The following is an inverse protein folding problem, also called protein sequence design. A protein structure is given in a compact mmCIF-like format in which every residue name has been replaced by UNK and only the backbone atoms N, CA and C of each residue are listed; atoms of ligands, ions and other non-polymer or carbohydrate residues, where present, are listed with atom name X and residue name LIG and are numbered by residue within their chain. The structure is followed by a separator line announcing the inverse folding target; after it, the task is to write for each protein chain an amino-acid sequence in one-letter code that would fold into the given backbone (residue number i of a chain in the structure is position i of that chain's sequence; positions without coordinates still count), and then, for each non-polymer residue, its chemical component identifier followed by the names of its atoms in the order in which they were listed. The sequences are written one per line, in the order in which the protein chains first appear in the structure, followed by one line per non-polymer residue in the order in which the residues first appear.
data_IF_373907677697
#
_entry.id   IF_373907677697
#
_cell.length_a   1.000
_cell.length_b   1.000
_cell.length_c   1.000
_cell.angle_alpha   90.00
_cell.angle_beta   90.00
_cell.angle_gamma   90.00
#
_symmetry.space_group_name_H-M   'P 1'
#
loop_
_entity.id
_entity.type
_entity.pdbx_description
1 polymer ?
#
# COMPACT_ATOMS: atom_id res chain seq x y z
N UNK A 1 -11.27 16.58 8.47
CA UNK A 1 -10.27 16.40 9.15
C UNK A 1 -8.99 16.59 9.31
N UNK A 2 -7.96 17.29 9.35
CA UNK A 2 -6.61 17.76 8.70
C UNK A 2 -6.28 16.57 8.38
N UNK A 3 -5.46 15.82 7.79
CA UNK A 3 -4.64 14.80 7.56
C UNK A 3 -3.40 15.12 8.17
N UNK A 4 -2.99 15.07 9.57
CA UNK A 4 -1.78 15.14 9.92
C UNK A 4 -0.94 14.15 9.07
N UNK A 5 0.07 14.25 8.75
CA UNK A 5 1.25 13.57 7.97
C UNK A 5 1.51 12.64 9.36
N UNK A 6 2.18 11.13 9.32
CA UNK A 6 2.53 10.43 10.35
C UNK A 6 3.88 10.96 10.61
N UNK A 7 3.87 11.36 11.96
CA UNK A 7 5.36 11.73 12.26
C UNK A 7 5.49 11.42 13.65
N UNK A 8 6.45 10.03 13.53
CA UNK A 8 6.45 8.97 15.36
C UNK A 8 7.44 10.27 16.27
N UNK A 9 8.37 10.77 15.61
CA UNK A 9 8.75 11.73 16.57
C UNK A 9 8.04 12.87 17.18
N UNK A 10 7.14 13.34 16.54
CA UNK A 10 6.45 14.83 16.70
C UNK A 10 5.06 13.93 17.61
N UNK A 11 4.43 12.97 17.08
CA UNK A 11 3.25 12.62 17.73
C UNK A 11 3.77 12.04 19.27
N UNK A 12 4.52 11.11 19.26
CA UNK A 12 4.86 9.82 19.82
C UNK A 12 5.59 9.72 20.72
N UNK A 13 7.21 9.89 20.37
CA UNK A 13 8.17 9.67 21.17
C UNK A 13 8.95 11.36 21.13
N UNK A 14 9.56 10.88 21.66
CA UNK A 14 11.26 12.03 21.55
C UNK A 14 12.30 11.16 20.41
N UNK A 15 13.07 11.72 19.51
CA UNK A 15 13.99 11.12 18.77
C UNK A 15 15.22 11.06 19.32
N UNK A 16 15.94 12.31 20.30
CA UNK A 16 16.78 11.79 20.86
C UNK A 16 17.28 11.08 21.54
N UNK A 17 16.28 10.98 22.42
CA UNK A 17 15.86 9.56 23.82
C UNK A 17 15.67 8.38 22.76
N UNK A 18 14.81 8.25 22.34
CA UNK A 18 14.83 7.17 21.38
C UNK A 18 15.95 6.44 20.22
N UNK A 19 16.52 7.17 19.56
CA UNK A 19 18.24 6.88 19.48
C UNK A 19 18.77 6.74 20.09
N UNK A 20 19.15 7.16 21.40
CA UNK A 20 20.28 7.25 22.44
C UNK A 20 19.60 5.59 22.73
N UNK A 21 18.09 5.07 23.58
CA UNK A 21 17.87 3.95 23.60
C UNK A 21 17.92 2.80 22.60
N UNK A 22 18.53 3.30 21.11
CA UNK A 22 18.20 1.99 20.00
C UNK A 22 19.69 1.86 20.38
N UNK A 23 20.41 3.33 20.00
CA UNK A 23 22.23 2.45 20.53
C UNK A 23 22.37 1.76 21.47
N UNK A 24 22.06 1.39 22.58
CA UNK A 24 22.13 1.10 24.29
C UNK A 24 21.45 -0.34 23.60
N UNK A 25 20.27 -0.81 22.98
CA UNK A 25 19.85 -1.93 23.04
C UNK A 25 21.08 -3.17 21.63
N UNK A 26 21.22 -1.90 21.01
CA UNK A 26 21.79 -2.73 19.54
C UNK A 26 23.15 -2.53 19.59
N UNK A 27 23.63 -1.93 21.27
CA UNK A 27 24.92 -2.17 21.42
C UNK A 27 26.09 -3.28 21.23
N UNK A 28 25.53 -4.55 21.53
CA UNK A 28 25.94 -6.41 21.18
C UNK A 28 25.70 -6.59 19.63
N UNK A 29 24.88 -6.18 19.01
CA UNK A 29 23.84 -6.50 17.56
C UNK A 29 25.12 -6.19 16.89
N UNK A 30 24.93 -7.01 15.16
CA UNK A 30 25.66 -6.91 14.17
C UNK A 30 24.99 -5.77 13.22
N UNK A 31 23.53 -5.83 13.76
CA UNK A 31 22.29 -4.80 12.87
C UNK A 31 21.29 -4.97 13.45
N UNK A 32 20.95 -3.50 13.20
CA UNK A 32 19.61 -3.46 13.93
C UNK A 32 19.01 -1.92 12.96
N UNK A 33 17.58 -2.30 13.51
CA UNK A 33 16.56 -1.04 13.24
C UNK A 33 15.18 -1.13 14.13
N UNK A 34 15.03 0.28 14.49
CA UNK A 34 13.79 0.39 14.59
C UNK A 34 12.69 1.35 13.53
N UNK A 35 11.81 -0.08 13.09
CA UNK A 35 11.20 0.22 11.81
C UNK A 35 9.89 1.23 12.55
N UNK A 36 9.21 2.25 11.87
CA UNK A 36 7.61 2.69 12.15
C UNK A 36 7.05 2.93 11.33
N UNK A 37 5.97 2.21 11.08
CA UNK A 37 4.91 2.51 9.88
C UNK A 37 3.41 2.88 10.04
N UNK A 38 3.18 3.56 9.26
CA UNK A 38 1.09 4.29 8.89
C UNK A 38 0.96 3.35 7.50
N UNK A 39 -0.08 2.74 7.70
CA UNK A 39 -0.38 2.10 5.89
C UNK A 39 -2.08 2.97 6.38
N UNK A 40 -2.51 3.53 5.23
CA UNK A 40 -3.95 3.72 5.04
C UNK A 40 -4.44 3.10 3.54
N UNK A 41 -5.62 2.52 3.87
CA UNK A 41 -5.97 1.88 2.65
C UNK A 41 -7.54 2.27 2.31
N UNK A 42 -8.30 2.52 0.76
CA UNK A 42 -9.48 2.89 0.58
C UNK A 42 -9.59 2.17 -0.68
N UNK A 43 -10.82 1.29 -0.70
CA UNK A 43 -11.01 0.91 -1.88
C UNK A 43 -12.91 1.20 -1.52
N UNK A 44 -13.01 1.22 -3.38
CA UNK A 44 -14.39 1.29 -3.54
C UNK A 44 -14.93 0.17 -4.49
N UNK A 45 -15.85 -0.24 -4.63
CA UNK A 45 -16.29 -1.23 -5.58
C UNK A 45 -17.80 -1.14 -5.98
N UNK A 46 -18.45 -0.43 -7.32
CA UNK A 46 -19.19 -0.55 -7.53
C UNK A 46 -19.57 -1.67 -8.57
N UNK A 47 -20.95 -2.47 -8.77
CA UNK A 47 -21.68 -3.68 -9.25
C UNK A 47 -22.66 -3.38 -9.55
N UNK A 48 -22.86 -3.44 -11.45
CA UNK A 48 -23.94 -2.94 -11.77
C UNK A 48 -24.95 -2.02 -11.03
N UNK A 49 -23.88 -0.22 -11.42
CA UNK A 49 -24.60 0.48 -11.11
C UNK A 49 -24.76 1.04 -9.43
N UNK A 50 -24.75 0.10 -8.86
CA UNK A 50 -24.55 0.01 -6.89
C UNK A 50 -23.50 -0.15 -6.20
N UNK A 51 -23.21 0.72 -5.62
CA UNK A 51 -21.78 0.88 -4.90
C UNK A 51 -21.82 -0.31 -4.24
N UNK A 52 -21.23 -1.03 -3.59
CA UNK A 52 -21.68 -2.38 -3.00
C UNK A 52 -20.52 -2.40 -1.89
N UNK A 53 -19.42 -1.66 -2.27
CA UNK A 53 -18.76 -1.90 -0.92
C UNK A 53 -17.81 -0.34 -0.52
N UNK A 54 -17.25 0.36 0.62
CA UNK A 54 -16.61 1.45 0.61
C UNK A 54 -15.51 0.88 1.74
N UNK A 55 -14.48 0.87 1.56
CA UNK A 55 -13.33 0.43 3.08
C UNK A 55 -12.40 1.32 3.39
N UNK A 56 -12.17 1.68 4.67
CA UNK A 56 -10.79 2.78 4.81
C UNK A 56 -10.67 1.84 6.05
N UNK A 57 -9.43 1.66 5.91
CA UNK A 57 -8.70 0.82 6.92
C UNK A 57 -7.31 1.71 7.26
N UNK A 58 -6.67 1.79 8.30
CA UNK A 58 -5.88 2.21 8.93
C UNK A 58 -4.88 1.45 9.94
N UNK A 59 -3.83 1.32 9.98
CA UNK A 59 -3.17 0.62 10.63
C UNK A 59 -1.45 1.52 11.10
N UNK A 60 -0.86 1.53 12.13
CA UNK A 60 -0.02 1.84 12.50
C UNK A 60 1.29 0.89 13.66
N UNK A 61 2.07 1.22 13.86
CA UNK A 61 3.14 0.66 14.61
C UNK A 61 4.45 0.38 14.50
N UNK A 62 5.35 -0.07 15.43
CA UNK A 62 6.54 0.00 15.28
C UNK A 62 6.91 -1.54 14.91
N UNK A 63 7.99 -1.79 13.98
CA UNK A 63 8.90 -3.09 14.69
C UNK A 63 10.37 -2.84 14.88
N UNK A 64 11.00 -3.28 16.12
CA UNK A 64 12.58 -3.45 16.32
C UNK A 64 12.90 -4.45 16.26
N UNK A 65 14.00 -5.07 15.46
CA UNK A 65 14.91 -6.17 14.85
C UNK A 65 15.89 -5.87 15.56
N UNK A 66 16.72 -6.73 15.85
CA UNK A 66 17.85 -7.21 16.08
C UNK A 66 18.94 -8.28 15.63
N UNK A 67 20.22 -8.30 15.04
CA UNK A 67 20.61 -9.33 14.30
C UNK A 67 21.69 -9.25 14.96
N UNK A 68 22.00 -11.06 15.36
CA UNK A 68 23.92 -11.56 16.26
C UNK A 68 24.08 -12.38 15.66
N UNK A 69 24.89 -12.58 14.91
CA UNK A 69 25.80 -13.87 13.89
C UNK A 69 24.44 -14.48 13.11
N UNK A 70 23.97 -15.86 12.64
CA UNK A 70 22.73 -16.16 12.41
C UNK A 70 21.59 -16.20 13.21
N UNK A 71 21.53 -15.27 14.01
CA UNK A 71 20.26 -15.47 14.84
C UNK A 71 19.28 -13.51 14.59
N UNK A 72 18.43 -13.93 14.97
CA UNK A 72 17.36 -12.16 14.63
C UNK A 72 16.59 -12.55 15.29
N UNK A 73 16.63 -11.49 16.10
CA UNK A 73 15.40 -11.08 16.88
C UNK A 73 14.35 -10.29 16.93
N UNK A 74 13.37 -9.70 16.69
CA UNK A 74 12.13 -9.42 16.23
C UNK A 74 11.06 -9.01 17.63
N UNK A 75 10.70 -7.69 17.82
CA UNK A 75 9.70 -7.24 18.43
C UNK A 75 8.73 -6.33 17.73
N UNK A 76 7.38 -6.08 17.85
CA UNK A 76 6.79 -5.54 17.55
C UNK A 76 5.36 -4.94 18.22
N UNK A 77 4.73 -3.30 18.18
CA UNK A 77 3.77 -3.03 18.51
C UNK A 77 3.13 -2.04 17.98
N UNK A 78 1.69 -2.04 17.85
CA UNK A 78 0.53 -1.04 17.28
C UNK A 78 0.78 -0.03 18.32
N UNK A 79 0.93 0.22 19.58
CA UNK A 79 1.20 1.11 20.59
C UNK A 79 2.33 2.04 20.36
N UNK A 80 2.85 2.86 19.70
CA UNK A 80 3.84 3.53 19.59
C UNK A 80 4.02 4.35 20.61
N UNK A 81 4.54 3.91 22.00
CA UNK A 81 5.02 4.60 22.98
C UNK A 81 6.24 4.16 23.83
N UNK A 82 6.63 5.01 24.49
CA UNK A 82 8.13 4.98 24.89
C UNK A 82 7.90 3.55 26.23
N UNK A 83 6.77 3.13 26.57
CA UNK A 83 6.81 1.89 27.42
C UNK A 83 6.69 0.55 26.61
N UNK A 84 6.03 0.94 25.64
CA UNK A 84 5.68 -0.49 24.22
C UNK A 84 7.34 -0.79 23.89
N UNK A 85 8.11 0.51 23.45
CA UNK A 85 9.17 0.34 22.95
C UNK A 85 10.31 -0.44 23.66
N UNK A 86 10.56 -0.05 25.47
CA UNK A 86 11.39 -0.41 26.37
C UNK A 86 10.59 -2.32 26.24
N UNK A 87 9.32 -2.66 26.56
CA UNK A 87 9.02 -4.13 26.39
C UNK A 87 9.99 -4.81 25.07
N UNK A 88 9.50 -3.72 23.82
CA UNK A 88 10.26 -4.80 22.69
C UNK A 88 11.69 -5.30 22.81
N UNK A 89 12.55 -3.97 23.66
CA UNK A 89 13.82 -3.99 23.77
C UNK A 89 14.21 -4.83 24.63
N UNK A 90 13.32 -5.10 26.39
CA UNK A 90 13.24 -5.93 26.76
C UNK A 90 13.68 -7.61 25.72
N UNK A 91 12.68 -7.40 25.02
CA UNK A 91 12.33 -9.04 24.05
C UNK A 91 14.09 -9.13 23.70
N UNK A 92 14.32 -8.51 22.55
CA UNK A 92 15.30 -8.35 21.89
C UNK A 92 16.58 -8.75 22.80
N UNK A 93 16.94 -8.36 23.80
CA UNK A 93 18.15 -8.15 25.10
C UNK A 93 17.68 -9.94 25.37
N UNK A 94 17.63 -10.74 25.06
CA UNK A 94 16.91 -12.46 25.35
C UNK A 94 17.83 -13.04 24.40
N UNK A 95 18.89 -12.64 23.20
CA UNK A 95 19.30 -13.25 22.17
C UNK A 95 20.48 -13.50 23.03
N UNK A 96 20.57 -15.11 22.45
CA UNK A 96 22.00 -15.50 23.36
C UNK A 96 23.25 -14.84 22.44
N UNK A 97 24.21 -14.03 23.15
CA UNK A 97 25.39 -13.20 22.14
C UNK A 97 26.13 -14.51 22.03
N UNK A 98 26.33 -14.66 20.43
CA UNK A 98 26.90 -15.37 19.53
C UNK A 98 28.03 -14.34 18.95
N UNK A 99 28.96 -14.83 19.68
CA UNK A 99 30.44 -14.19 19.48
C UNK A 99 30.67 -13.34 18.41
N UNK A 100 31.46 -12.80 18.52
CA UNK A 100 32.31 -11.82 17.18
C UNK A 100 32.06 -11.52 15.71
N UNK A 101 31.43 -11.36 15.10
CA UNK A 101 31.01 -10.94 13.57
C UNK A 101 31.54 -9.54 13.48
N UNK A 102 32.33 -9.55 12.28
CA UNK A 102 32.46 -8.26 11.69
C UNK A 102 31.47 -7.42 11.08
N UNK A 103 31.47 -6.18 11.85
CA UNK A 103 30.41 -5.50 11.06
C UNK A 103 30.84 -5.38 9.55
N UNK A 104 29.70 -5.54 8.82
CA UNK A 104 30.24 -4.71 7.37
C UNK A 104 29.55 -3.63 7.29
N UNK A 105 30.23 -2.20 6.98
CA UNK A 105 29.82 -1.16 7.06
C UNK A 105 28.94 -1.16 5.85
N UNK A 106 27.37 -0.85 5.74
CA UNK A 106 26.55 -0.36 5.00
C UNK A 106 26.83 0.12 3.68
N UNK A 107 26.72 -0.29 2.22
CA UNK A 107 27.25 -0.29 1.29
C UNK A 107 26.76 1.93 1.58
N UNK A 108 27.35 2.42 0.85
CA UNK A 108 27.03 3.66 0.79
C UNK A 108 26.36 3.92 -0.62
N UNK A 109 25.15 4.83 -0.04
CA UNK A 109 23.87 4.78 -1.42
C UNK A 109 23.51 6.00 -1.59
N UNK A 110 23.50 6.28 -2.90
CA UNK A 110 22.30 7.51 -3.70
C UNK A 110 20.67 6.31 -3.39
N UNK A 111 20.31 7.42 -2.83
CA UNK A 111 19.13 6.83 -3.02
C UNK A 111 18.13 7.46 -3.73
N UNK A 112 18.14 6.37 -4.61
CA UNK A 112 17.04 7.17 -5.92
C UNK A 112 15.60 7.26 -5.67
N UNK A 113 14.98 8.53 -5.53
CA UNK A 113 13.15 8.64 -5.72
C UNK A 113 12.75 7.74 -6.79
N UNK A 114 12.39 6.63 -6.70
CA UNK A 114 11.63 6.09 -7.85
C UNK A 114 9.76 6.72 -8.25
N UNK A 115 9.49 7.64 -7.04
CA UNK A 115 8.14 7.34 -7.20
C UNK A 115 7.96 8.91 -6.74
N UNK A 116 6.57 9.62 -6.54
CA UNK A 116 6.28 10.98 -5.59
C UNK A 116 5.71 10.34 -4.36
N UNK A 117 6.31 10.91 -3.12
CA UNK A 117 5.49 10.72 -2.02
C UNK A 117 4.10 11.56 -2.04
N UNK A 118 3.06 10.95 -2.48
CA UNK A 118 1.87 11.47 -2.42
C UNK A 118 0.96 10.76 -1.82
N UNK A 119 -0.22 11.56 -1.01
CA UNK A 119 -1.25 10.25 -0.87
C UNK A 119 -2.39 10.40 -1.48
N UNK A 120 -2.57 9.26 -1.95
CA UNK A 120 -3.83 9.41 -3.30
C UNK A 120 -4.84 8.95 -3.10
N UNK A 121 -5.21 8.79 -1.51
CA UNK A 121 -6.21 8.53 -0.75
C UNK A 121 -7.33 10.06 -0.59
N UNK A 122 -6.67 10.71 -0.27
CA UNK A 122 -6.97 12.43 -0.63
C UNK A 122 -6.97 12.83 -1.51
N UNK A 123 -6.70 12.90 -3.01
CA UNK A 123 -6.12 13.72 -4.19
C UNK A 123 -7.70 13.78 -4.62
N UNK A 124 -8.47 12.83 -4.30
CA UNK A 124 -10.16 13.03 -5.09
C UNK A 124 -11.20 12.70 -3.75
N UNK A 125 -11.94 13.51 -3.66
CA UNK A 125 -13.06 13.19 -2.74
C UNK A 125 -13.68 11.92 -2.90
N UNK A 126 -14.46 11.54 -2.05
CA UNK A 126 -15.00 10.21 -2.11
C UNK A 126 -16.06 9.99 -3.09
N UNK A 127 -16.96 10.95 -3.08
CA UNK A 127 -17.66 11.17 -4.32
C UNK A 127 -17.36 11.28 -5.50
N UNK A 128 -16.56 11.93 -5.70
CA UNK A 128 -15.88 12.01 -7.24
C UNK A 128 -15.27 10.47 -8.10
N UNK A 129 -14.93 9.81 -6.48
CA UNK A 129 -14.19 8.68 -7.04
C UNK A 129 -15.89 7.57 -7.25
N UNK A 130 -16.71 7.95 -6.29
CA UNK A 130 -18.24 7.29 -6.99
C UNK A 130 -18.41 7.57 -8.30
N UNK A 131 -18.82 9.19 -8.55
CA UNK A 131 -18.70 9.48 -9.91
C UNK A 131 -18.03 8.87 -11.28
N UNK A 132 -17.07 8.82 -10.81
CA UNK A 132 -15.77 7.98 -11.78
C UNK A 132 -16.04 6.09 -12.30
N UNK A 133 -16.79 6.07 -11.12
CA UNK A 133 -17.16 4.46 -11.22
C UNK A 133 -18.57 4.27 -12.04
N UNK A 134 -19.25 4.84 -11.52
CA UNK A 134 -20.28 5.05 -12.58
C UNK A 134 -20.13 5.52 -13.60
N UNK A 135 -19.46 6.71 -14.29
CA UNK A 135 -19.12 6.98 -15.33
C UNK A 135 -18.60 5.88 -16.34
N UNK A 136 -17.70 4.94 -15.37
CA UNK A 136 -16.99 3.49 -16.19
C UNK A 136 -18.29 2.71 -16.63
N UNK A 137 -19.14 2.49 -15.92
CA UNK A 137 -20.51 1.38 -15.83
C UNK A 137 -21.42 2.41 -17.30
N UNK A 138 -21.35 3.38 -17.37
CA UNK A 138 -22.28 3.72 -17.86
C UNK A 138 -21.28 4.12 -19.45
N UNK A 139 -20.37 4.20 -19.49
CA UNK A 139 -19.59 4.13 -20.66
C UNK A 139 -19.31 2.52 -21.36
N UNK A 140 -19.06 1.76 -20.54
CA UNK A 140 -19.38 0.32 -20.98
C UNK A 140 -20.10 -0.32 -21.62
N UNK A 141 -21.55 0.05 -20.83
CA UNK A 141 -23.48 0.23 -21.57
C UNK A 141 -23.33 1.00 -22.85
N UNK A 142 -23.00 1.94 -23.11
CA UNK A 142 -22.63 2.67 -24.11
C UNK A 142 -21.93 1.94 -25.41
N UNK A 143 -21.20 1.27 -25.13
CA UNK A 143 -20.19 0.82 -26.34
C UNK A 143 -20.85 -0.54 -26.89
N UNK A 144 -21.80 -1.26 -26.15
CA UNK A 144 -22.14 -2.97 -26.52
C UNK A 144 -23.48 -3.18 -26.20
N UNK A 145 -24.59 -3.10 -26.45
CA UNK A 145 -25.87 -3.37 -25.86
C UNK A 145 -25.83 -5.02 -25.30
N UNK A 146 -25.06 -6.16 -25.63
CA UNK A 146 -24.64 -7.33 -25.08
C UNK A 146 -24.70 -6.85 -23.39
N UNK A 147 -23.72 -5.73 -22.86
CA UNK A 147 -23.51 -5.67 -21.82
C UNK A 147 -24.58 -6.20 -20.39
N UNK A 148 -24.80 -6.84 -20.03
CA UNK A 148 -25.70 -6.96 -18.94
C UNK A 148 -24.62 -6.75 -17.68
N UNK A 149 -24.04 -6.39 -16.86
CA UNK A 149 -23.15 -6.65 -16.17
C UNK A 149 -21.49 -5.21 -15.81
N UNK A 150 -21.41 -4.91 -15.25
CA UNK A 150 -20.05 -4.16 -15.25
C UNK A 150 -19.73 -4.10 -13.37
N UNK A 151 -18.87 -4.28 -12.94
CA UNK A 151 -18.17 -4.49 -12.05
C UNK A 151 -16.99 -3.76 -12.13
N UNK A 152 -16.32 -1.87 -11.48
CA UNK A 152 -15.72 -1.54 -11.52
C UNK A 152 -14.96 -1.21 -10.24
N UNK A 153 -13.73 -1.20 -9.78
CA UNK A 153 -13.03 -0.96 -8.93
C UNK A 153 -11.94 -0.02 -9.25
N UNK A 154 -11.71 0.83 -7.47
CA UNK A 154 -10.99 1.82 -7.35
C UNK A 154 -10.53 1.60 -6.04
N UNK A 155 -8.72 1.52 -6.17
CA UNK A 155 -8.12 1.55 -4.62
C UNK A 155 -7.19 2.29 -4.91
N UNK A 156 -6.98 3.11 -3.73
CA UNK A 156 -5.46 3.80 -2.96
C UNK A 156 -5.54 3.13 -1.39
N UNK A 157 -3.90 3.41 -1.44
CA UNK A 157 -3.14 3.20 -0.26
C UNK A 157 -1.81 3.89 -0.21
N UNK A 158 -1.68 4.37 1.18
CA UNK A 158 -0.57 4.79 1.17
C UNK A 158 0.40 4.20 2.90
N UNK A 159 1.84 4.72 2.27
CA UNK A 159 2.50 3.82 3.38
C UNK A 159 3.59 4.65 3.68
N UNK A 160 3.48 4.84 4.82
CA UNK A 160 4.37 6.24 5.81
C UNK A 160 5.04 5.21 6.25
N UNK A 161 6.91 5.31 5.86
CA UNK A 161 7.86 4.34 6.72
C UNK A 161 8.82 5.07 7.18
N UNK A 162 9.85 5.22 8.52
CA UNK A 162 10.25 5.78 8.84
C UNK A 162 11.40 4.28 9.63
N UNK A 163 13.06 4.60 9.45
CA UNK A 163 13.57 3.58 10.24
C UNK A 163 14.97 4.59 10.49
N UNK A 164 15.03 4.03 11.73
CA UNK A 164 16.03 4.33 12.78
C UNK A 164 17.32 3.33 12.70
N UNK A 165 18.25 3.73 11.64
CA UNK A 165 19.52 2.60 12.10
C UNK A 165 20.63 3.01 13.44
N UNK A 166 21.37 2.05 13.72
CA UNK A 166 22.55 2.04 14.96
C UNK A 166 23.47 3.05 14.55
N UNK A 167 23.63 3.38 12.91
CA UNK A 167 24.47 4.78 12.73
C UNK A 167 23.80 6.08 12.61
N UNK A 168 22.63 6.30 13.45
CA UNK A 168 21.94 7.41 13.49
C UNK A 168 21.48 7.90 12.24
N UNK A 169 21.35 7.26 10.97
CA UNK A 169 20.16 7.73 10.08
C UNK A 169 18.99 7.35 10.00
N UNK A 170 18.31 8.76 10.10
CA UNK A 170 16.89 8.13 9.91
C UNK A 170 16.18 8.66 8.78
N UNK A 171 15.94 7.36 8.07
CA UNK A 171 14.90 7.08 6.59
C UNK A 171 13.79 7.75 6.82
N UNK A 172 13.17 8.05 6.00
CA UNK A 172 11.65 7.79 5.67
C UNK A 172 11.48 7.90 4.23
N UNK A 173 10.13 7.34 4.26
CA UNK A 173 9.72 6.90 2.57
C UNK A 173 7.74 7.47 3.04
N UNK A 174 7.37 7.45 1.66
CA UNK A 174 6.17 7.58 1.58
C UNK A 174 5.60 6.61 0.60
N UNK A 175 5.13 5.70 0.38
CA UNK A 175 4.84 4.60 -0.72
C UNK A 175 3.36 4.55 -0.75
N UNK A 176 2.60 5.68 -1.86
CA UNK A 176 1.40 5.46 -2.72
C UNK A 176 0.95 4.21 -3.77
N UNK A 177 0.06 3.85 -3.67
CA UNK A 177 -0.10 2.89 -4.39
C UNK A 177 -1.88 2.98 -5.23
N UNK A 178 -2.12 2.79 -6.44
CA UNK A 178 -3.21 3.03 -6.72
C UNK A 178 -3.44 1.87 -7.47
N UNK A 179 -5.05 1.27 -7.93
CA UNK A 179 -5.06 0.26 -8.86
C UNK A 179 -6.52 0.81 -9.09
N UNK A 180 -7.10 0.55 -10.75
CA UNK A 180 -8.55 0.53 -11.06
C UNK A 180 -8.97 -1.17 -12.02
N UNK A 181 -9.52 -1.90 -11.80
CA UNK A 181 -10.39 -2.80 -12.29
C UNK A 181 -11.55 -2.48 -12.97
N UNK A 182 -11.47 -2.65 -14.18
CA UNK A 182 -13.13 -3.23 -14.61
C UNK A 182 -12.98 -4.50 -15.06
N UNK A 183 -14.46 -4.91 -14.83
CA UNK A 183 -15.05 -6.27 -15.62
C UNK A 183 -16.36 -6.48 -16.12
N UNK A 184 -16.55 -6.72 -17.33
CA UNK A 184 -17.42 -6.40 -17.87
C UNK A 184 -18.04 -7.75 -18.29
N UNK A 185 -19.46 -8.09 -17.99
CA UNK A 185 -20.14 -9.40 -18.91
C UNK A 185 -21.48 -9.16 -19.62
N UNK A 186 -20.58 -9.92 -20.81
CA UNK A 186 -21.53 -10.08 -22.28
C UNK A 186 -22.55 -11.37 -22.19
N UNK A 187 -23.99 -10.78 -22.77
CA UNK A 187 -25.20 -12.26 -23.02
C UNK A 187 -25.38 -11.54 -24.36
N UNK A 188 -25.01 -12.91 -25.08
CA UNK A 188 -26.19 -13.00 -26.22
C UNK A 188 -26.89 -14.60 -26.49
N UNK A 189 -27.66 -14.95 -26.87
CA UNK A 189 -28.19 -16.20 -27.22
C UNK A 189 -28.19 -17.07 -25.87
N UNK A 190 -28.31 -16.52 -24.37
CA UNK A 190 -28.19 -17.12 -23.46
C UNK A 190 -26.88 -18.09 -22.81
N UNK A 191 -25.97 -17.62 -23.71
CA UNK A 191 -24.59 -17.61 -23.49
C UNK A 191 -24.07 -16.00 -23.00
N UNK A 192 -23.52 -16.18 -21.62
CA UNK A 192 -22.83 -15.31 -20.85
C UNK A 192 -21.40 -15.31 -20.39
N UNK A 193 -20.31 -14.51 -20.52
CA UNK A 193 -18.95 -14.39 -20.81
C UNK A 193 -18.79 -12.94 -20.05
N UNK A 194 -17.47 -13.18 -19.58
CA UNK A 194 -16.65 -12.13 -19.11
C UNK A 194 -15.34 -11.85 -18.97
N UNK A 195 -15.13 -10.36 -19.33
CA UNK A 195 -13.50 -9.97 -19.56
C UNK A 195 -13.23 -9.00 -18.61
N UNK A 196 -11.99 -8.45 -18.12
CA UNK A 196 -11.54 -8.10 -17.42
C UNK A 196 -10.32 -7.20 -17.66
N UNK A 197 -10.04 -6.15 -17.63
CA UNK A 197 -8.84 -5.14 -17.39
C UNK A 197 -8.56 -4.08 -16.61
N UNK A 198 -7.47 -3.75 -16.32
CA UNK A 198 -7.37 -2.70 -14.88
C UNK A 198 -5.90 -2.86 -15.11
N UNK A 199 -5.31 -1.76 -14.08
CA UNK A 199 -3.48 -0.87 -14.23
C UNK A 199 -4.00 -0.73 -12.72
N UNK A 200 -2.13 -0.12 -12.35
CA UNK A 200 -2.15 0.60 -11.13
C UNK A 200 -0.55 0.43 -11.35
N UNK A 201 -0.56 1.28 -10.08
CA UNK A 201 1.31 1.75 -9.83
C UNK A 201 1.35 2.51 -8.48
N UNK A 202 2.59 2.78 -8.51
CA UNK A 202 3.36 3.83 -7.26
C UNK A 202 2.99 5.41 -8.09
N UNK A 203 2.00 5.54 -7.88
CA UNK A 203 1.91 7.32 -8.86
C UNK A 203 0.21 7.90 -8.14
N UNK A 204 0.10 8.75 -8.62
CA UNK A 204 -0.97 9.34 -8.59
C UNK A 204 -2.66 8.64 -8.91
N UNK A 205 -3.46 8.64 -7.95
CA UNK A 205 -4.84 8.68 -8.56
C UNK A 205 -5.05 9.41 -9.63
N UNK A 206 -5.16 10.09 -9.75
CA UNK A 206 -5.48 10.99 -11.14
C UNK A 206 -4.82 10.55 -12.60
N UNK A 207 -3.80 10.21 -12.17
CA UNK A 207 -3.64 9.55 -13.64
C UNK A 207 -4.41 8.09 -13.75
N UNK A 208 -4.85 7.02 -12.80
CA UNK A 208 -5.33 6.03 -13.82
C UNK A 208 -6.94 6.62 -13.77
N UNK A 209 -7.63 7.58 -12.81
CA UNK A 209 -8.87 8.73 -13.48
C UNK A 209 -8.47 9.37 -14.52
N UNK A 210 -8.02 9.72 -15.41
CA UNK A 210 -7.84 10.21 -16.82
C UNK A 210 -8.88 8.93 -17.93
N UNK A 211 -9.55 9.95 -18.04
CA UNK A 211 -10.49 8.95 -19.20
C UNK A 211 -10.01 8.59 -20.38
N UNK A 212 -8.66 8.93 -20.86
CA UNK A 212 -8.10 8.41 -21.63
C UNK A 212 -7.38 6.93 -21.46
N UNK A 213 -6.90 6.99 -20.19
CA UNK A 213 -6.68 5.36 -19.34
C UNK A 213 -7.99 4.40 -19.08
N UNK A 214 -8.89 4.86 -18.35
CA UNK A 214 -9.47 4.14 -18.03
C UNK A 214 -10.71 3.74 -18.67
N UNK A 215 -10.77 4.73 -19.75
CA UNK A 215 -11.82 4.15 -21.25
C UNK A 215 -10.71 2.91 -22.23
N UNK A 216 -9.23 2.85 -21.82
CA UNK A 216 -8.90 2.27 -22.52
C UNK A 216 -8.96 0.88 -21.34
N UNK A 217 -8.91 0.92 -20.23
CA UNK A 217 -9.66 -0.45 -19.70
C UNK A 217 -10.72 -1.25 -19.81
N UNK A 218 -11.81 -0.33 -19.92
CA UNK A 218 -13.14 -0.70 -20.44
C UNK A 218 -13.56 -1.01 -21.76
N UNK A 219 -12.71 -0.72 -23.04
CA UNK A 219 -12.33 -1.31 -24.64
C UNK A 219 -12.25 -2.66 -23.99
N UNK A 220 -10.87 -3.17 -23.39
CA UNK A 220 -9.89 -4.24 -23.08
C UNK A 220 -11.35 -5.05 -22.32
N UNK A 221 -11.53 -4.63 -21.57
CA UNK A 221 -12.06 -5.31 -20.87
C UNK A 221 -13.52 -6.31 -21.60
N UNK A 222 -13.94 -5.19 -22.25
CA UNK A 222 -15.42 -5.29 -23.56
C UNK A 222 -14.87 -6.58 -24.66
N UNK A 223 -13.76 -6.35 -24.84
CA UNK A 223 -12.90 -6.69 -25.87
C UNK A 223 -12.63 -8.60 -26.19
N UNK A 224 -12.25 -8.72 -24.34
CA UNK A 224 -11.89 -9.84 -23.91
C UNK A 224 -13.24 -10.78 -23.58
N UNK A 225 -14.03 -10.04 -22.87
CA UNK A 225 -15.85 -10.83 -23.08
C UNK A 225 -16.53 -11.21 -24.05
N UNK A 226 -16.46 -9.81 -25.06
CA UNK A 226 -16.73 -10.44 -27.00
C UNK A 226 -16.31 -11.50 -27.45
N UNK A 227 -14.96 -11.65 -27.24
CA UNK A 227 -13.41 -12.77 -27.40
C UNK A 227 -14.52 -14.19 -27.28
N UNK A 228 -14.53 -13.97 -25.80
CA UNK A 228 -14.83 -15.02 -25.49
C UNK A 228 -16.32 -16.08 -25.62
N UNK A 229 -16.96 -15.17 -26.01
CA UNK A 229 -18.44 -15.47 -26.66
C UNK A 229 -18.41 -15.68 -27.97
N UNK A 230 -16.95 -15.94 -28.63
CA UNK A 230 -17.18 -16.09 -29.66
C UNK A 230 -15.67 -17.49 -30.03
N UNK A 231 -15.49 -17.63 -28.67
CA UNK A 231 -14.91 -18.68 -28.34
C UNK A 231 -15.33 -20.35 -28.33
N UNK A 232 -15.29 -21.21 -29.14
CA UNK A 232 -15.33 -22.64 -29.42
C UNK A 232 -14.97 -23.16 -28.04
N UNK A 233 -16.28 -24.36 -27.71
CA UNK A 233 -15.33 -25.33 -26.79
C UNK A 233 -14.03 -26.25 -27.11
N UNK A 234 -12.97 -26.38 -26.60
CA UNK A 234 -11.75 -27.19 -26.75
C UNK A 234 -11.96 -29.00 -27.13
#
# INVERSE_FOLDING_TARGET
MKNKKFQPFKQYLDQDKTQKLLCDILKSADDGELFFEEKRSESLVLDDQTLKSANLDSSKGFGLRAVEGETTAYAHSTDISEKALLRAAETIKLLPSAGNVQSTSPPSKTITKLYKGIDPIIELPFSSKVDLLKEIDDYARGLDKRVVQVSASVAASVQNIWIMRTDCDLKRDTRPLTRLNVSISVEEMGRRETGSAGGGGRYALSLITDPTIWRGFVKEALRIAVLNLQAEAA
#
